data_IF_544109731986
#
_entry.id   IF_544109731986
#
_cell.length_a   1.000
_cell.length_b   1.000
_cell.length_c   1.000
_cell.angle_alpha   90.00
_cell.angle_beta   90.00
_cell.angle_gamma   90.00
#
_symmetry.space_group_name_H-M   'P 1'
#
loop_
_entity.id
_entity.type
_entity.pdbx_description
1 polymer ?
#
# COMPACT_ATOMS: atom_id res chain seq x y z
N UNK A 1 14.30 1.04 -2.44
CA UNK A 1 13.00 0.94 -3.11
C UNK A 1 12.42 2.80 -3.05
N UNK A 2 12.70 3.58 -2.10
CA UNK A 2 12.19 4.99 -2.01
C UNK A 2 13.23 6.34 -2.75
N UNK A 3 14.91 5.96 -2.68
CA UNK A 3 15.51 6.45 -3.38
C UNK A 3 15.23 5.88 -4.96
N UNK A 4 15.18 4.89 -5.60
CA UNK A 4 14.98 4.79 -7.17
C UNK A 4 13.58 5.43 -7.91
N UNK A 5 12.44 5.23 -6.63
CA UNK A 5 11.17 5.76 -6.84
C UNK A 5 11.29 7.29 -7.05
N UNK A 6 11.88 7.92 -6.38
CA UNK A 6 12.27 9.58 -6.32
C UNK A 6 12.72 9.86 -7.56
N UNK A 7 13.97 9.43 -7.58
CA UNK A 7 14.64 9.29 -9.23
C UNK A 7 13.50 8.98 -10.35
N UNK A 8 13.16 7.83 -10.36
CA UNK A 8 11.48 7.43 -11.38
C UNK A 8 10.75 8.99 -11.79
N UNK A 9 10.44 9.64 -10.33
CA UNK A 9 9.36 10.85 -10.64
C UNK A 9 9.89 12.06 -10.92
N UNK A 10 10.98 11.87 -11.25
CA UNK A 10 11.76 13.45 -11.43
C UNK A 10 12.20 13.27 -12.49
N UNK A 11 12.60 12.00 -13.21
CA UNK A 11 11.89 11.95 -15.02
C UNK A 11 11.26 11.63 -15.85
N UNK A 12 10.02 11.79 -15.06
CA UNK A 12 8.70 11.47 -15.97
C UNK A 12 7.64 13.27 -15.07
N UNK A 13 8.82 13.76 -13.98
CA UNK A 13 8.09 14.88 -13.57
C UNK A 13 6.93 15.20 -13.31
N UNK A 14 6.92 13.97 -12.43
CA UNK A 14 5.64 13.78 -11.44
C UNK A 14 5.78 13.63 -9.67
N UNK A 15 5.61 14.24 -8.71
CA UNK A 15 5.55 14.10 -7.28
C UNK A 15 4.85 13.31 -6.82
N UNK A 16 5.56 12.57 -5.61
CA UNK A 16 5.41 11.86 -4.88
C UNK A 16 3.24 11.25 -4.41
N UNK A 17 2.94 12.58 -3.95
CA UNK A 17 1.91 13.10 -3.70
C UNK A 17 0.77 13.06 -4.88
N UNK A 18 0.85 12.80 -6.07
CA UNK A 18 -0.03 12.93 -7.01
C UNK A 18 0.08 12.09 -7.70
N UNK A 19 0.76 10.66 -7.20
CA UNK A 19 0.98 9.31 -7.91
C UNK A 19 -0.26 8.66 -6.95
N UNK A 20 -0.60 7.22 -7.89
CA UNK A 20 -1.09 6.47 -7.30
C UNK A 20 -0.18 5.51 -7.18
N UNK A 21 0.19 4.26 -6.01
CA UNK A 21 1.35 3.39 -6.13
C UNK A 21 0.74 2.30 -5.64
N UNK A 22 0.53 1.63 -6.01
CA UNK A 22 0.01 -0.34 -6.71
C UNK A 22 1.21 -1.27 -5.81
N UNK A 23 1.22 -2.12 -4.79
CA UNK A 23 2.15 -2.80 -4.47
C UNK A 23 1.63 -4.22 -4.10
N UNK A 24 2.56 -4.76 -4.38
CA UNK A 24 1.94 -6.88 -4.71
C UNK A 24 2.74 -7.42 -3.77
N UNK A 25 2.12 -7.97 -2.55
CA UNK A 25 2.82 -8.12 -1.25
C UNK A 25 2.47 -7.55 -0.50
N UNK A 26 2.24 -8.07 0.84
CA UNK A 26 1.81 -7.03 2.07
C UNK A 26 3.03 -7.97 3.31
N UNK A 27 3.82 -8.57 2.81
CA UNK A 27 4.97 -9.39 3.45
C UNK A 27 5.72 -8.30 4.72
N UNK A 28 6.72 -8.64 5.35
CA UNK A 28 7.54 -7.53 6.12
C UNK A 28 8.22 -6.63 5.17
N UNK A 29 8.79 -7.40 4.46
CA UNK A 29 9.51 -6.06 3.21
C UNK A 29 8.39 -5.24 2.40
N UNK A 30 7.42 -5.92 2.11
CA UNK A 30 6.24 -4.79 1.81
C UNK A 30 5.91 -3.43 2.42
N UNK A 31 5.56 -4.04 3.94
CA UNK A 31 4.90 -3.38 4.89
C UNK A 31 6.52 -1.84 5.17
N UNK A 32 7.15 -2.38 5.06
CA UNK A 32 8.72 -1.76 5.33
C UNK A 32 9.07 -0.91 4.57
N UNK A 33 8.63 -1.15 2.98
CA UNK A 33 8.75 -0.08 1.99
C UNK A 33 7.73 0.89 1.75
N UNK A 34 6.25 0.46 2.54
CA UNK A 34 4.93 0.88 2.44
C UNK A 34 5.33 2.53 3.73
N UNK A 35 5.61 2.06 4.79
CA UNK A 35 5.76 2.75 5.47
C UNK A 35 6.70 4.00 4.87
N UNK A 36 7.70 3.51 4.36
CA UNK A 36 8.64 4.66 4.12
C UNK A 36 7.72 5.42 3.17
N UNK A 37 7.44 4.91 2.09
CA UNK A 37 6.69 5.79 1.23
C UNK A 37 5.63 6.66 1.18
N UNK A 38 4.62 6.16 2.64
CA UNK A 38 3.41 7.46 3.25
C UNK A 38 5.07 7.92 3.77
N UNK A 39 5.54 7.72 4.82
CA UNK A 39 6.50 8.68 5.54
C UNK A 39 7.25 10.20 4.43
N UNK A 40 7.85 9.23 3.16
CA UNK A 40 7.78 10.30 1.91
C UNK A 40 6.56 11.00 1.49
N UNK A 41 5.89 11.30 2.11
CA UNK A 41 4.45 11.55 1.00
C UNK A 41 3.83 10.80 -0.10
N UNK A 42 3.49 9.76 0.02
CA UNK A 42 2.71 9.02 -0.71
C UNK A 42 1.44 9.11 -0.57
N UNK A 43 0.31 9.76 -0.78
CA UNK A 43 -0.93 9.86 -0.38
C UNK A 43 -1.82 8.45 -0.71
N UNK A 44 -1.31 8.03 -1.95
CA UNK A 44 -2.36 6.83 -2.67
C UNK A 44 -1.78 5.48 -2.59
N UNK A 45 -1.74 4.65 -1.49
CA UNK A 45 -1.12 3.72 -1.31
C UNK A 45 -2.12 2.46 -1.67
N UNK A 46 -1.74 1.63 -2.47
CA UNK A 46 -2.91 0.13 -2.43
C UNK A 46 -1.93 -0.95 -2.24
N UNK A 47 -2.27 -2.11 -1.57
CA UNK A 47 -1.51 -3.31 -1.32
C UNK A 47 -2.49 -4.04 -1.76
N UNK A 48 -1.77 -4.95 -2.17
CA UNK A 48 -2.60 -6.39 -2.61
C UNK A 48 -1.80 -7.79 -1.87
N UNK A 49 -2.30 -8.86 -1.46
CA UNK A 49 -1.69 -10.09 -1.06
C UNK A 49 -2.12 -11.10 -1.92
N UNK A 50 -1.90 -12.42 -1.30
CA UNK A 50 -2.73 -13.56 -2.06
C UNK A 50 -4.40 -13.26 -1.83
N UNK A 51 -4.80 -13.23 -1.18
CA UNK A 51 -6.13 -13.07 -1.12
C UNK A 51 -7.11 -11.32 -1.91
N UNK A 52 -6.80 -10.49 -2.62
CA UNK A 52 -6.49 -9.66 -3.50
C UNK A 52 -5.84 -8.37 -2.31
N UNK A 53 -6.37 -7.23 -2.59
CA UNK A 53 -6.89 -5.82 -2.50
C UNK A 53 -6.87 -6.07 -0.39
N UNK A 54 -5.60 -5.39 0.46
CA UNK A 54 -5.85 -5.18 1.60
C UNK A 54 -6.65 -4.18 1.91
N UNK A 55 -7.83 -4.18 2.43
CA UNK A 55 -8.81 -3.33 2.86
C UNK A 55 -9.39 -4.08 4.36
N UNK A 56 -10.32 -3.24 5.14
CA UNK A 56 -10.96 -3.41 6.38
C UNK A 56 -12.00 -4.51 6.37
N UNK A 57 -12.60 -4.12 4.96
CA UNK A 57 -14.14 -5.27 4.98
C UNK A 57 -13.82 -6.74 4.46
N UNK A 58 -12.53 -7.01 4.68
CA UNK A 58 -11.86 -8.63 4.25
C UNK A 58 -12.04 -9.31 5.67
N UNK A 59 -12.86 -10.73 5.57
CA UNK A 59 -13.25 -11.68 6.79
C UNK A 59 -11.80 -12.11 7.32
N UNK A 60 -11.02 -12.58 6.68
CA UNK A 60 -9.81 -12.92 6.90
C UNK A 60 -8.65 -11.69 8.25
N UNK A 61 -9.02 -10.42 8.11
CA UNK A 61 -9.03 -9.36 8.86
C UNK A 61 -9.64 -9.03 9.99
N UNK A 62 -10.82 -9.42 9.83
CA UNK A 62 -11.70 -9.62 11.62
C UNK A 62 -11.18 -10.28 12.07
N UNK A 63 -10.68 -11.86 11.93
CA UNK A 63 -9.87 -11.94 13.06
C UNK A 63 -8.75 -12.09 13.48
N UNK A 64 -8.31 -11.63 12.71
CA UNK A 64 -6.63 -11.14 12.86
C UNK A 64 -6.64 -10.08 14.15
N UNK A 65 -5.33 -9.84 15.26
CA UNK A 65 -4.75 -9.56 15.81
C UNK A 65 -4.80 -8.16 15.72
N UNK A 66 -5.14 -7.59 16.34
CA UNK A 66 -5.13 -5.88 16.69
C UNK A 66 -3.65 -5.02 15.86
N UNK A 67 -2.97 -5.98 16.47
CA UNK A 67 -1.54 -5.34 16.20
C UNK A 67 -1.12 -5.98 14.65
N UNK A 68 -1.48 -6.75 13.95
CA UNK A 68 -1.71 -7.24 12.47
C UNK A 68 -1.14 -6.39 11.88
N UNK A 69 0.34 -6.64 10.78
CA UNK A 69 0.73 -6.13 9.86
C UNK A 69 -0.40 -5.28 8.59
N UNK A 70 -1.44 -6.49 8.26
CA UNK A 70 -2.26 -6.33 7.03
C UNK A 70 -2.75 -5.15 7.88
N UNK A 71 -3.61 -5.63 8.96
CA UNK A 71 -4.55 -4.67 9.94
C UNK A 71 -4.21 -2.95 10.05
N UNK A 72 -3.03 -3.16 10.02
CA UNK A 72 -2.47 -1.34 10.10
C UNK A 72 -2.04 -0.67 8.27
N UNK A 73 -2.01 -2.32 7.61
CA UNK A 73 -1.96 -1.51 5.88
C UNK A 73 -3.46 -1.11 6.18
N UNK A 74 -4.63 -1.80 6.07
CA UNK A 74 -5.86 -1.72 5.83
C UNK A 74 -6.30 0.01 6.17
N UNK A 75 -5.97 0.01 7.78
CA UNK A 75 -6.26 1.53 8.04
C UNK A 75 -5.40 2.50 7.79
N UNK A 76 -4.10 2.12 7.17
CA UNK A 76 -2.99 3.21 6.90
C UNK A 76 -3.15 3.64 5.41
N UNK A 77 -3.67 2.79 4.35
CA UNK A 77 -3.45 3.20 2.72
C UNK A 77 -5.16 2.82 1.95
N UNK A 78 -5.08 2.96 0.63
CA UNK A 78 -6.40 2.29 0.39
C UNK A 78 -7.78 3.67 0.82
N UNK A 79 -7.45 4.77 0.38
CA UNK A 79 -8.45 5.41 1.23
C UNK A 79 -9.82 5.25 0.35
N UNK A 80 -10.03 5.16 -0.58
CA UNK A 80 -10.82 4.83 -1.35
C UNK A 80 -11.50 3.59 -1.43
N UNK A 81 -11.36 2.67 -0.40
CA UNK A 81 -12.05 1.66 -0.31
C UNK A 81 -11.68 0.70 -1.02
N UNK A 82 -10.45 0.85 -1.67
CA UNK A 82 -10.88 -0.48 -3.32
C UNK A 82 -10.69 -1.83 -3.08
N UNK A 83 -11.37 -2.54 -3.92
CA UNK A 83 -11.09 -4.15 -3.39
C UNK A 83 -11.23 -4.72 -4.91
N UNK A 84 -11.29 -6.10 -4.34
CA UNK A 84 -10.89 -6.93 -5.65
C UNK A 84 -9.40 -7.44 -6.17
N UNK A 85 -8.75 -8.16 -6.75
CA UNK A 85 -7.65 -8.42 -7.27
C UNK A 85 -6.45 -7.33 -8.11
N UNK A 86 -5.45 -8.16 -7.75
CA UNK A 86 -3.96 -7.17 -8.42
C UNK A 86 -4.50 -6.93 -9.51
N UNK A 87 -4.94 -7.41 -10.52
CA UNK A 87 -5.25 -6.86 -12.02
C UNK A 87 -6.09 -6.27 -12.14
N UNK A 88 -7.34 -5.71 -11.36
CA UNK A 88 -8.44 -4.94 -11.52
C UNK A 88 -8.27 -3.76 -10.63
#
# INVERSE_FOLDING_TARGET
VLAALTNALRVVGKKIEDVRVVMSGAGAAGTAILKLLLAAGAERAVVADIHGVVHSGRTDLVDAAPDSPLRWIADNTNPENLTGTLKE
#
